data_IF_814891808172
#
_entry.id   IF_814891808172
#
_cell.length_a   1.000
_cell.length_b   1.000
_cell.length_c   1.000
_cell.angle_alpha   90.00
_cell.angle_beta   90.00
_cell.angle_gamma   90.00
#
_symmetry.space_group_name_H-M   'P 1'
#
loop_
_entity.id
_entity.type
_entity.pdbx_description
1 polymer ?
#
# COMPACT_ATOMS: atom_id res chain seq x y z
N UNK A 1 -5.74 37.43 -12.24
CA UNK A 1 -4.32 37.01 -11.17
C UNK A 1 -4.69 35.90 -10.88
N UNK A 2 -3.08 35.74 -10.19
CA UNK A 2 -2.98 34.26 -9.32
C UNK A 2 -3.19 34.71 -7.69
N UNK A 3 -4.09 33.76 -7.39
CA UNK A 3 -4.78 34.58 -6.04
C UNK A 3 -3.48 34.43 -4.89
N UNK A 4 -4.12 35.57 -4.02
CA UNK A 4 -3.09 36.07 -3.20
C UNK A 4 -2.43 34.65 -2.30
N UNK A 5 -1.18 35.62 -1.63
CA UNK A 5 -0.91 34.66 -0.70
C UNK A 5 -1.66 33.54 0.73
N UNK A 6 -2.43 33.08 0.14
CA UNK A 6 -3.35 31.92 1.45
C UNK A 6 -2.92 30.72 1.94
N UNK A 7 -3.07 30.45 2.72
CA UNK A 7 -2.37 29.26 4.07
C UNK A 7 -2.64 28.20 3.06
N UNK A 8 -3.44 28.01 2.37
CA UNK A 8 -3.74 26.63 1.64
C UNK A 8 -3.31 26.57 0.37
N UNK A 9 -2.48 25.93 -0.32
CA UNK A 9 -1.91 25.06 -0.15
C UNK A 9 -0.83 24.58 0.98
N UNK A 10 -0.37 25.62 1.27
CA UNK A 10 1.20 25.86 1.74
C UNK A 10 1.72 25.37 2.80
N UNK A 11 0.48 25.36 3.73
CA UNK A 11 0.49 24.28 5.24
C UNK A 11 0.95 23.18 5.26
N UNK A 12 1.85 22.70 5.76
CA UNK A 12 2.05 21.43 6.27
C UNK A 12 0.88 20.38 6.39
N UNK A 13 1.15 19.68 5.95
CA UNK A 13 -0.32 18.58 6.56
C UNK A 13 0.04 17.53 6.80
N UNK A 14 -0.89 16.39 7.80
CA UNK A 14 -0.35 15.51 8.04
C UNK A 14 -0.36 14.00 7.82
N UNK A 15 -0.77 13.97 6.60
CA UNK A 15 -0.32 12.90 5.16
C UNK A 15 0.54 13.62 4.74
N UNK A 16 1.63 14.54 4.84
CA UNK A 16 2.89 14.06 4.34
C UNK A 16 3.78 13.41 5.29
N UNK A 17 3.63 13.11 6.23
CA UNK A 17 4.97 12.31 6.77
C UNK A 17 4.83 11.33 6.05
N UNK A 18 6.45 10.97 6.53
CA UNK A 18 7.28 9.78 5.59
C UNK A 18 7.23 9.91 3.88
N UNK A 19 6.39 10.77 3.07
CA UNK A 19 6.16 10.44 1.96
C UNK A 19 7.19 12.18 1.44
N UNK A 20 6.85 13.19 2.28
CA UNK A 20 7.50 14.37 1.98
C UNK A 20 8.32 14.93 2.79
N UNK A 21 9.81 15.60 2.49
CA UNK A 21 10.61 16.43 3.37
C UNK A 21 9.60 17.49 4.24
N UNK A 22 9.71 17.49 5.58
CA UNK A 22 9.16 18.59 6.20
C UNK A 22 9.81 20.06 6.10
N UNK A 23 10.74 20.41 5.72
CA UNK A 23 11.90 21.21 6.54
C UNK A 23 12.20 21.70 5.17
N UNK A 24 12.65 21.10 3.60
CA UNK A 24 13.12 21.19 2.60
C UNK A 24 12.38 22.32 1.51
N UNK A 25 11.74 23.49 1.55
CA UNK A 25 11.14 24.23 0.97
C UNK A 25 11.71 25.86 0.91
N UNK A 26 11.53 26.46 -1.00
CA UNK A 26 12.47 27.58 -0.58
C UNK A 26 11.53 28.41 0.04
N UNK A 27 12.40 30.06 0.96
CA UNK A 27 11.67 30.70 1.17
C UNK A 27 10.62 32.12 0.32
N UNK A 28 9.72 32.37 1.10
CA UNK A 28 8.71 33.54 0.27
C UNK A 28 7.87 32.73 -0.51
N UNK A 29 7.57 33.04 -1.93
CA UNK A 29 6.35 33.02 -2.18
C UNK A 29 5.71 31.47 -3.10
N UNK A 30 7.55 30.44 -2.98
CA UNK A 30 7.09 28.98 -3.09
C UNK A 30 7.44 28.42 -2.00
N UNK A 31 7.37 28.85 -0.92
CA UNK A 31 6.94 28.24 0.32
C UNK A 31 5.94 27.13 0.81
N UNK A 32 6.05 26.01 0.59
CA UNK A 32 4.90 25.16 1.16
C UNK A 32 4.81 24.69 -0.47
N UNK A 33 5.09 25.28 -1.46
CA UNK A 33 4.32 24.86 -3.17
C UNK A 33 5.78 24.17 -3.29
N UNK A 34 6.87 24.37 -3.72
CA UNK A 34 7.84 23.37 -3.56
C UNK A 34 8.53 22.38 -3.13
N UNK A 35 7.96 20.95 -2.98
CA UNK A 35 8.48 20.01 -2.40
C UNK A 35 9.17 18.72 -2.77
N UNK A 36 9.83 18.39 -1.20
CA UNK A 36 10.72 17.82 -1.96
C UNK A 36 10.42 16.21 -1.28
N UNK A 37 10.56 15.22 -2.33
CA UNK A 37 10.46 14.03 -1.89
C UNK A 37 10.98 12.93 -0.78
N UNK A 38 10.53 12.58 0.21
CA UNK A 38 11.44 11.81 1.44
C UNK A 38 12.54 10.70 0.53
N UNK A 39 13.24 10.30 1.21
CA UNK A 39 14.36 9.44 0.66
C UNK A 39 13.99 8.09 -0.03
N UNK A 40 12.66 7.29 1.19
CA UNK A 40 11.93 6.60 1.00
C UNK A 40 10.98 6.50 -0.20
N UNK A 41 10.27 7.41 -0.38
CA UNK A 41 8.92 8.04 -1.12
C UNK A 41 9.37 7.31 -2.76
N UNK A 42 8.59 6.35 -3.08
CA UNK A 42 8.35 6.18 -4.31
C UNK A 42 7.03 6.55 -4.82
N UNK A 43 6.83 6.44 -6.07
CA UNK A 43 6.22 6.88 -6.68
C UNK A 43 5.12 5.92 -7.89
N UNK A 44 4.21 5.80 -7.34
CA UNK A 44 3.85 4.37 -8.27
C UNK A 44 3.94 4.56 -10.07
N UNK A 45 4.16 3.83 -10.48
CA UNK A 45 3.95 3.77 -12.09
C UNK A 45 3.09 2.65 -12.50
N UNK A 46 1.86 2.74 -12.06
CA UNK A 46 0.61 1.93 -12.07
C UNK A 46 0.96 0.44 -12.89
N UNK A 47 -0.60 -0.15 -12.29
CA UNK A 47 -0.33 -1.68 -12.95
C UNK A 47 -1.95 -1.79 -13.64
N UNK A 48 -2.23 -2.61 -14.77
CA UNK A 48 -3.43 -3.07 -15.21
C UNK A 48 -4.39 -3.58 -13.88
N UNK A 49 -6.01 -3.14 -13.91
CA UNK A 49 -6.88 -3.21 -13.17
C UNK A 49 -7.25 -4.51 -13.25
N UNK A 50 -7.76 -4.93 -14.33
CA UNK A 50 -8.40 -5.79 -15.51
C UNK A 50 -8.11 -7.21 -14.50
N UNK A 51 -7.35 -7.49 -14.35
CA UNK A 51 -6.97 -8.95 -14.13
C UNK A 51 -7.63 -8.36 -12.49
N UNK A 52 -7.29 -7.87 -11.70
CA UNK A 52 -8.00 -7.72 -9.97
C UNK A 52 -9.43 -7.50 -9.96
N UNK A 53 -9.90 -6.97 -10.96
CA UNK A 53 -11.20 -6.97 -11.09
C UNK A 53 -11.64 -8.63 -11.84
N UNK A 54 -11.33 -9.37 -12.66
CA UNK A 54 -12.04 -10.52 -13.25
C UNK A 54 -11.18 -11.67 -11.88
N UNK A 55 -10.49 -11.58 -11.04
CA UNK A 55 -10.75 -12.00 -9.60
C UNK A 55 -11.17 -11.90 -8.95
N UNK A 56 -11.95 -10.42 -8.45
CA UNK A 56 -12.61 -10.47 -7.43
C UNK A 56 -14.10 -10.98 -8.27
N UNK A 57 -14.80 -10.79 -9.19
CA UNK A 57 -15.86 -12.01 -9.85
C UNK A 57 -15.84 -12.87 -9.96
N UNK A 58 -14.53 -13.97 -9.87
CA UNK A 58 -14.49 -15.14 -9.98
C UNK A 58 -14.03 -15.78 -8.53
N UNK A 59 -14.29 -14.91 -7.58
CA UNK A 59 -14.36 -14.51 -5.68
C UNK A 59 -16.23 -14.04 -5.68
N UNK A 60 -16.50 -14.20 -6.71
CA UNK A 60 -18.40 -14.07 -5.95
C UNK A 60 -18.54 -12.49 -5.70
N UNK A 61 -17.85 -11.53 -6.49
CA UNK A 61 -18.23 -10.34 -6.11
C UNK A 61 -19.55 -10.18 -7.29
N UNK A 62 -20.82 -9.77 -7.47
CA UNK A 62 -21.36 -8.94 -7.93
C UNK A 62 -21.33 -7.66 -8.65
N UNK A 63 -21.01 -8.08 -10.15
CA UNK A 63 -20.83 -6.93 -10.95
C UNK A 63 -22.31 -5.82 -10.78
N UNK A 64 -21.92 -4.35 -11.12
CA UNK A 64 -22.68 -3.52 -10.71
C UNK A 64 -24.09 -3.77 -11.90
N UNK A 65 -23.80 -4.00 -13.00
CA UNK A 65 -25.13 -4.50 -14.19
C UNK A 65 -26.16 -5.38 -13.41
N UNK A 66 -25.42 -6.11 -12.35
CA UNK A 66 -26.47 -7.33 -12.05
C UNK A 66 -27.12 -7.21 -10.65
N UNK A 67 -26.56 -5.75 -9.76
CA UNK A 67 -26.62 -5.98 -8.59
C UNK A 67 -28.24 -5.30 -8.32
N UNK A 68 -28.88 -5.96 -7.44
CA UNK A 68 -30.03 -5.84 -6.88
C UNK A 68 -29.97 -4.89 -5.60
N UNK A 69 -30.62 -3.76 -5.13
CA UNK A 69 -30.18 -2.87 -4.00
C UNK A 69 -31.25 -3.49 -3.00
N UNK A 70 -32.18 -3.91 -3.11
CA UNK A 70 -33.22 -4.63 -2.27
C UNK A 70 -32.71 -6.08 -1.96
N UNK A 71 -32.24 -6.81 -2.31
CA UNK A 71 -31.94 -8.05 -2.11
C UNK A 71 -30.89 -8.29 -0.75
N UNK A 72 -29.48 -7.25 -1.27
CA UNK A 72 -28.06 -7.11 -0.31
C UNK A 72 -27.82 -5.87 -0.13
N UNK A 73 -29.46 -5.11 0.75
CA UNK A 73 -28.38 -4.07 1.27
C UNK A 73 -27.34 -3.49 2.47
N UNK A 74 -27.27 -4.62 2.65
CA UNK A 74 -25.96 -4.63 3.71
C UNK A 74 -24.82 -4.83 3.24
N UNK A 75 -24.16 -5.19 1.25
CA UNK A 75 -23.57 -5.76 0.63
C UNK A 75 -22.22 -4.12 0.30
N UNK A 76 -20.99 -4.70 0.38
CA UNK A 76 -19.75 -3.44 0.62
C UNK A 76 -19.74 -2.97 -0.50
N UNK A 77 -19.94 -1.95 -1.68
CA UNK A 77 -19.34 -1.25 -2.49
C UNK A 77 -17.64 -1.89 -3.05
N UNK A 78 -17.74 -1.98 -4.00
CA UNK A 78 -16.19 -2.87 -4.39
C UNK A 78 -15.88 -1.37 -5.61
N UNK A 79 -15.03 -0.22 -5.58
CA UNK A 79 -14.45 0.68 -6.14
C UNK A 79 -12.92 0.09 -6.70
N UNK A 80 -12.85 0.48 -7.91
CA UNK A 80 -11.41 0.33 -8.74
C UNK A 80 -11.28 1.52 -9.58
N UNK A 81 -10.34 2.07 -9.02
CA UNK A 81 -9.49 3.91 -9.59
C UNK A 81 -10.97 4.71 -9.98
N UNK A 82 -11.80 4.88 -8.52
CA UNK A 82 -12.76 5.35 -8.31
C UNK A 82 -13.97 5.21 -9.73
N UNK A 83 -14.04 3.92 -9.49
CA UNK A 83 -15.14 3.61 -10.46
C UNK A 83 -16.15 2.29 -9.57
N UNK A 84 -17.14 2.57 -9.49
CA UNK A 84 -17.72 1.62 -9.16
C UNK A 84 -18.07 0.10 -9.59
N UNK A 85 -17.46 -1.27 -9.52
CA UNK A 85 -17.26 -1.70 -9.98
C UNK A 85 -18.37 -3.12 -9.77
N UNK A 86 -19.00 -3.13 -8.11
CA UNK A 86 -19.75 -4.36 -7.89
C UNK A 86 -19.67 -3.96 -6.60
N UNK A 87 -20.87 -5.02 -6.06
CA UNK A 87 -20.74 -5.21 -4.55
C UNK A 87 -19.86 -6.77 -3.93
N UNK A 88 -20.21 -6.95 -2.77
CA UNK A 88 -19.98 -8.27 -1.97
C UNK A 88 -20.28 -8.39 -0.94
N UNK A 89 -20.88 -9.49 -0.71
CA UNK A 89 -21.71 -9.53 0.58
C UNK A 89 -20.44 -9.72 1.95
N UNK A 90 -20.10 -10.59 1.87
CA UNK A 90 -18.93 -11.24 2.63
C UNK A 90 -17.15 -9.83 2.81
N UNK A 91 -17.20 -8.90 2.50
CA UNK A 91 -15.77 -8.33 2.17
C UNK A 91 -14.60 -8.57 3.15
N UNK A 92 -15.47 -9.15 4.22
CA UNK A 92 -13.52 -9.55 5.42
C UNK A 92 -12.81 -10.33 4.06
N UNK A 93 -13.78 -11.42 4.16
CA UNK A 93 -12.84 -12.34 3.26
C UNK A 93 -12.65 -12.21 2.51
N UNK A 94 -12.97 -11.56 1.03
CA UNK A 94 -12.60 -10.78 0.12
C UNK A 94 -11.25 -9.87 0.15
N UNK A 95 -11.30 -9.15 0.82
CA UNK A 95 -9.95 -8.53 1.14
C UNK A 95 -8.76 -8.98 1.50
N UNK A 96 -8.92 -9.85 2.58
CA UNK A 96 -8.24 -10.84 3.00
C UNK A 96 -7.56 -11.60 1.79
N UNK A 97 -8.32 -12.13 1.03
CA UNK A 97 -7.34 -13.15 -0.28
C UNK A 97 -7.10 -12.18 -1.34
N UNK A 98 -7.37 -10.49 -1.38
CA UNK A 98 -6.86 -9.64 -2.43
C UNK A 98 -5.12 -9.31 -1.49
N UNK A 99 -5.60 -8.78 -0.55
CA UNK A 99 -4.07 -8.35 0.37
C UNK A 99 -2.80 -9.71 0.35
N UNK A 100 -3.55 -10.53 0.52
CA UNK A 100 -2.78 -12.39 0.42
C UNK A 100 -2.09 -12.30 -0.92
N UNK A 101 -2.74 -11.89 -2.27
CA UNK A 101 -2.22 -11.57 -3.66
C UNK A 101 -0.89 -10.46 -3.72
N UNK A 102 -1.52 -9.47 -3.13
CA UNK A 102 -0.16 -8.49 -3.16
C UNK A 102 0.83 -8.91 -2.25
N UNK A 103 0.92 -9.27 -1.00
CA UNK A 103 2.00 -10.06 -0.26
C UNK A 103 2.62 -11.48 -1.39
N UNK A 104 2.31 -12.12 -1.88
CA UNK A 104 3.11 -12.69 -2.85
C UNK A 104 3.06 -12.48 -4.25
N UNK A 105 3.38 -10.83 -4.34
CA UNK A 105 3.28 -10.29 -5.65
C UNK A 105 2.79 -11.14 -6.89
N UNK A 106 1.50 -11.66 -6.49
CA UNK A 106 1.24 -12.22 -7.91
C UNK A 106 0.32 -10.80 -8.45
N UNK A 107 -0.21 -9.50 -7.94
CA UNK A 107 -0.71 -8.04 -8.00
C UNK A 107 0.39 -7.76 -7.52
N UNK A 108 0.50 -6.40 -8.00
CA UNK A 108 1.70 -5.43 -7.95
C UNK A 108 1.76 -4.58 -6.64
N UNK A 109 2.79 -4.97 -6.02
CA UNK A 109 3.09 -4.24 -4.68
C UNK A 109 2.87 -2.30 -5.09
N UNK A 110 2.47 -2.04 -5.80
CA UNK A 110 1.55 -0.45 -6.11
C UNK A 110 0.53 -0.72 -6.03
N UNK A 111 -0.52 -2.01 -5.71
CA UNK A 111 -2.25 -1.90 -5.79
C UNK A 111 -2.45 -1.39 -4.28
N UNK A 112 -2.49 -0.24 -4.32
CA UNK A 112 -3.33 0.02 -2.95
C UNK A 112 -4.90 -0.02 -2.27
N UNK A 113 -4.79 -0.93 -1.18
CA UNK A 113 -6.08 -1.74 -1.01
C UNK A 113 -7.07 -0.94 0.81
N UNK A 114 -7.97 -0.18 0.36
CA UNK A 114 -8.17 0.68 1.46
C UNK A 114 -9.98 0.17 1.90
N UNK A 115 -10.08 -0.79 3.13
CA UNK A 115 -11.51 -0.74 3.58
C UNK A 115 -11.88 -0.17 4.46
N UNK A 116 -13.23 0.77 4.12
CA UNK A 116 -14.04 1.21 4.66
C UNK A 116 -14.98 0.89 5.35
N UNK A 117 -14.64 0.30 6.69
CA UNK A 117 -15.83 -0.30 7.23
C UNK A 117 -17.16 0.70 7.31
N UNK A 118 -16.69 2.12 7.61
CA UNK A 118 -18.38 2.66 8.34
C UNK A 118 -18.75 3.20 6.89
N UNK A 119 -18.51 3.44 5.76
CA UNK A 119 -18.79 3.76 4.63
C UNK A 119 -19.29 2.53 3.89
N UNK A 120 -18.85 0.94 4.09
CA UNK A 120 -19.42 0.04 3.42
C UNK A 120 -18.47 0.44 2.03
N UNK A 121 -16.83 0.18 1.99
CA UNK A 121 -16.64 0.42 0.62
C UNK A 121 -15.11 -0.43 1.02
N UNK A 122 -14.86 -1.13 -0.41
CA UNK A 122 -13.37 -1.54 -0.75
C UNK A 122 -12.99 -0.90 -1.76
N UNK A 123 -12.05 0.11 -1.52
CA UNK A 123 -11.32 0.69 -2.98
C UNK A 123 -9.95 0.47 -3.53
N UNK A 124 -9.80 0.10 -4.50
CA UNK A 124 -8.54 -0.17 -4.74
C UNK A 124 -8.26 0.65 -5.84
N UNK A 125 -6.87 1.10 -5.48
CA UNK A 125 -5.75 2.04 -6.56
C UNK A 125 -4.78 1.26 -6.88
N UNK A 126 -4.73 1.26 -8.60
CA UNK A 126 -3.88 0.66 -9.02
C UNK A 126 -2.90 1.76 -10.52
N UNK A 127 -3.48 2.94 -10.48
CA UNK A 127 -3.07 4.06 -10.91
C UNK A 127 -1.78 4.42 -10.99
N UNK A 128 -1.45 5.21 -11.69
CA UNK A 128 0.48 5.63 -11.24
C UNK A 128 0.55 7.36 -11.07
N UNK A 129 0.98 7.60 -10.16
CA UNK A 129 1.41 8.69 -9.75
C UNK A 129 0.99 9.00 -8.12
N UNK A 130 0.85 7.77 -7.11
CA UNK A 130 0.86 8.01 -5.92
C UNK A 130 1.77 7.98 -5.51
N UNK A 131 2.30 8.68 -4.26
CA UNK A 131 2.94 8.27 -3.72
C UNK A 131 3.14 7.48 -2.32
N UNK A 132 4.46 6.68 -1.96
CA UNK A 132 3.76 5.86 -1.29
C UNK A 132 5.82 5.57 -0.76
N UNK A 133 5.55 4.74 0.94
CA UNK A 133 6.61 4.66 1.28
C UNK A 133 6.71 3.29 2.06
N UNK A 134 7.78 2.62 1.87
CA UNK A 134 8.10 1.34 2.41
C UNK A 134 7.89 0.98 3.87
N UNK A 135 7.64 -0.06 4.50
CA UNK A 135 7.18 -0.47 6.01
C UNK A 135 7.45 -1.92 5.84
N UNK A 136 8.00 -2.22 7.30
CA UNK A 136 8.12 -3.40 8.25
C UNK A 136 6.53 -3.85 8.07
N UNK A 137 6.39 -5.31 7.98
CA UNK A 137 5.04 -5.74 8.12
C UNK A 137 5.33 -6.44 9.32
N UNK A 138 4.52 -6.28 10.40
CA UNK A 138 3.98 -7.32 11.56
C UNK A 138 3.19 -8.23 11.44
N UNK A 139 4.37 -9.46 11.99
CA UNK A 139 3.20 -10.85 11.97
C UNK A 139 2.30 -11.11 12.64
N UNK A 140 1.06 -11.24 12.24
CA UNK A 140 -0.10 -11.64 12.46
C UNK A 140 -0.54 -13.23 12.75
N UNK A 141 -1.75 -13.33 12.65
CA UNK A 141 -1.86 -14.98 12.35
C UNK A 141 -2.24 -15.32 11.05
N UNK A 142 -2.70 -14.06 10.40
CA UNK A 142 -2.93 -14.14 9.03
C UNK A 142 -2.00 -13.74 8.10
N UNK A 143 -0.88 -13.68 8.41
CA UNK A 143 0.69 -13.65 7.87
C UNK A 143 1.59 -14.86 8.14
N UNK A 144 1.61 -16.06 7.44
CA UNK A 144 2.80 -17.28 7.68
C UNK A 144 4.00 -16.67 7.51
N UNK A 145 4.75 -15.68 8.48
CA UNK A 145 6.28 -15.00 7.42
C UNK A 145 6.89 -16.07 8.02
N UNK A 146 6.24 -16.70 9.31
CA UNK A 146 7.62 -17.82 10.11
C UNK A 146 8.13 -17.06 11.36
N UNK A 147 7.82 -15.73 11.64
CA UNK A 147 8.39 -14.77 12.72
C UNK A 147 6.81 -14.88 14.01
N UNK A 148 7.26 -14.92 14.91
CA UNK A 148 6.31 -14.84 16.41
C UNK A 148 5.34 -13.66 16.10
N UNK A 149 3.73 -14.38 16.63
CA UNK A 149 2.69 -13.47 16.34
C UNK A 149 3.06 -12.06 17.30
N UNK A 150 2.64 -10.78 17.00
CA UNK A 150 3.01 -9.64 17.28
C UNK A 150 4.41 -9.21 17.21
N UNK A 151 5.63 -9.64 16.04
CA UNK A 151 6.48 -9.40 16.27
C UNK A 151 7.00 -9.07 14.44
N UNK A 152 8.32 -8.51 14.09
CA UNK A 152 8.14 -7.83 12.91
C UNK A 152 8.74 -9.39 11.83
N UNK A 153 7.98 -9.07 10.72
CA UNK A 153 8.32 -10.27 9.80
C UNK A 153 9.51 -10.59 9.27
N UNK A 154 10.17 -9.00 9.22
CA UNK A 154 11.61 -9.26 8.96
C UNK A 154 12.28 -9.97 10.04
N UNK A 155 12.63 -11.27 9.74
CA UNK A 155 13.71 -12.10 10.96
C UNK A 155 15.29 -12.15 10.23
N UNK A 156 15.93 -12.61 11.07
CA UNK A 156 17.41 -12.32 11.50
C UNK A 156 18.02 -13.47 10.45
N UNK A 157 17.42 -14.20 9.85
CA UNK A 157 17.59 -15.12 7.60
C UNK A 157 17.47 -14.13 6.67
N UNK A 158 16.62 -13.27 6.68
CA UNK A 158 16.49 -11.80 5.51
C UNK A 158 17.50 -11.38 5.80
N UNK A 159 17.92 -10.84 7.27
CA UNK A 159 19.16 -10.07 7.14
C UNK A 159 20.53 -10.52 6.74
N UNK A 160 20.75 -11.80 7.35
CA UNK A 160 22.04 -12.50 6.57
C UNK A 160 22.09 -13.01 5.21
N UNK A 161 20.53 -12.98 4.87
CA UNK A 161 21.10 -13.15 3.26
C UNK A 161 21.54 -11.65 2.20
N UNK A 162 21.13 -10.55 2.98
CA UNK A 162 21.37 -9.09 2.49
C UNK A 162 22.99 -8.96 2.89
N UNK A 163 23.33 -9.62 4.12
CA UNK A 163 24.78 -9.04 4.42
C UNK A 163 25.61 -10.31 3.23
N UNK A 164 24.79 -11.73 2.93
CA UNK A 164 25.71 -12.38 2.02
C UNK A 164 26.04 -12.07 0.70
N UNK A 165 24.94 -11.16 0.26
CA UNK A 165 24.77 -10.07 -0.98
C UNK A 165 26.47 -9.26 -0.97
N UNK A 166 26.53 -8.28 0.17
CA UNK A 166 27.35 -7.85 0.15
C UNK A 166 28.62 -8.06 0.39
N UNK A 167 28.89 -9.16 1.23
CA UNK A 167 30.23 -10.12 1.50
C UNK A 167 30.48 -10.90 0.08
N UNK A 168 29.48 -11.58 -0.32
CA UNK A 168 30.07 -11.93 -1.57
C UNK A 168 29.73 -11.45 -2.99
N UNK A 169 29.71 -9.82 -2.50
CA UNK A 169 29.90 -8.69 -3.68
C UNK A 169 29.14 -9.59 -5.21
N UNK A 170 27.48 -10.18 -4.57
CA UNK A 170 26.33 -10.60 -5.34
C UNK A 170 25.55 -8.81 -6.28
N UNK A 171 25.81 -9.65 -7.37
CA UNK A 171 24.58 -8.62 -8.29
C UNK A 171 23.57 -8.80 -8.43
N UNK A 172 22.40 -7.83 -8.90
CA UNK A 172 21.11 -7.77 -9.22
C UNK A 172 21.01 -9.04 -9.93
N UNK A 173 22.29 -9.40 -11.05
CA UNK A 173 21.51 -9.98 -12.12
C UNK A 173 22.33 -11.94 -11.39
N UNK A 174 22.85 -11.62 -10.62
CA UNK A 174 23.64 -13.00 -9.88
C UNK A 174 21.88 -13.93 -9.69
N UNK A 175 21.69 -15.12 -10.37
CA UNK A 175 20.54 -16.02 -9.82
C UNK A 175 20.44 -16.13 -7.87
N UNK A 176 21.65 -15.84 -6.77
CA UNK A 176 21.29 -15.97 -5.88
C UNK A 176 21.17 -14.58 -4.76
N UNK A 177 20.87 -13.32 -5.58
CA UNK A 177 21.04 -12.37 -5.30
C UNK A 177 19.43 -12.38 -4.58
N UNK A 178 19.57 -11.86 -3.41
CA UNK A 178 18.48 -11.55 -2.48
C UNK A 178 17.86 -9.81 -2.67
N UNK A 179 18.92 -8.98 -2.19
CA UNK A 179 18.57 -7.53 -2.23
C UNK A 179 17.36 -6.86 -1.84
N UNK A 180 16.73 -5.98 -2.24
CA UNK A 180 15.42 -5.08 -1.79
C UNK A 180 14.56 -6.36 -2.63
N UNK A 181 14.34 -6.54 -3.52
CA UNK A 181 13.17 -7.00 -4.22
C UNK A 181 12.86 -8.72 -3.65
N UNK A 182 14.29 -9.52 -2.91
CA UNK A 182 13.89 -10.11 -2.06
C UNK A 182 12.91 -9.99 -0.87
N UNK A 183 13.57 -8.70 -0.53
CA UNK A 183 12.20 -8.44 0.82
C UNK A 183 10.96 -8.41 0.75
N UNK A 184 11.16 -7.70 -0.58
CA UNK A 184 9.52 -7.32 -1.41
C UNK A 184 8.60 -8.56 -1.30
N UNK A 185 9.05 -9.61 -2.29
CA UNK A 185 8.70 -10.69 -2.40
C UNK A 185 8.75 -12.08 -1.26
N UNK A 186 9.20 -11.45 -0.13
CA UNK A 186 9.25 -12.09 1.07
C UNK A 186 8.15 -11.75 1.76
N UNK A 187 7.35 -10.68 1.21
CA UNK A 187 6.37 -10.19 2.23
C UNK A 187 6.76 -9.49 3.50
N UNK A 188 7.88 -9.11 3.69
CA UNK A 188 8.35 -8.60 4.67
C UNK A 188 8.09 -6.91 4.87
N UNK A 189 8.21 -6.34 3.61
CA UNK A 189 8.10 -5.09 3.13
C UNK A 189 6.33 -5.12 2.99
N UNK A 190 5.98 -3.76 2.64
CA UNK A 190 4.50 -3.58 2.13
C UNK A 190 4.79 -2.06 1.64
N UNK A 191 4.44 -1.50 0.49
CA UNK A 191 4.24 -0.37 0.53
C UNK A 191 3.12 0.30 0.44
N UNK A 192 2.80 1.76 1.40
CA UNK A 192 1.77 2.26 2.15
C UNK A 192 1.67 3.85 1.46
N UNK A 193 0.17 3.56 0.76
CA UNK A 193 0.02 5.24 0.28
C UNK A 193 -0.45 5.73 1.14
N UNK A 194 -0.69 7.64 0.42
CA UNK A 194 -1.34 8.01 2.30
C UNK A 194 -3.07 7.66 1.85
N UNK A 195 -3.63 7.05 1.52
CA UNK A 195 -5.00 6.34 1.48
C UNK A 195 -5.16 5.36 2.59
N UNK A 196 -4.34 4.57 2.18
CA UNK A 196 -4.16 3.50 2.98
C UNK A 196 -3.80 3.31 4.37
N UNK A 197 -2.67 4.36 4.49
CA UNK A 197 -1.96 4.50 5.80
C UNK A 197 -3.01 5.18 6.86
N UNK A 198 -4.36 5.64 6.16
CA UNK A 198 -5.45 6.34 7.09
C UNK A 198 -6.24 4.90 7.93
N UNK A 199 -6.30 3.53 7.07
CA UNK A 199 -6.34 2.31 7.75
C UNK A 199 -5.56 1.48 8.26
N UNK A 200 -4.08 1.79 8.35
CA UNK A 200 -3.07 1.32 9.30
C UNK A 200 -2.95 1.76 10.32
N UNK A 201 -2.30 0.74 11.27
CA UNK A 201 -1.56 1.24 12.41
C UNK A 201 0.06 0.63 11.94
N UNK A 202 0.64 1.97 12.63
CA UNK A 202 2.43 2.31 12.30
C UNK A 202 3.00 2.28 13.50
N UNK A 203 3.85 1.13 13.85
CA UNK A 203 4.73 1.40 15.44
C UNK A 203 6.29 2.02 14.56
N UNK A 204 6.40 2.93 16.04
CA UNK A 204 7.35 3.85 15.97
C UNK A 204 8.52 3.24 15.96
N UNK A 205 8.85 2.00 17.08
CA UNK A 205 10.15 1.26 17.00
C UNK A 205 9.72 0.01 17.24
N UNK A 206 10.29 -0.99 16.63
CA UNK A 206 10.25 -2.29 17.42
C UNK A 206 10.36 -2.97 18.98
N UNK A 207 10.33 -2.20 19.76
CA UNK A 207 10.63 -1.85 21.07
C UNK A 207 8.87 -1.73 21.29
N UNK A 208 8.40 -1.16 20.92
CA UNK A 208 7.22 -0.74 21.11
C UNK A 208 5.81 -1.61 20.75
N UNK A 209 6.45 -3.06 20.23
CA UNK A 209 5.35 -4.19 19.44
C UNK A 209 5.54 -5.47 20.76
#
# INVERSE_FOLDING_TARGET
GRDGKLDKPRQLHNTHWGLVCPAETPEGQACGLVKNLSLMCYVSVGSPAEPIKDFMVQRNMEVLEEYEPGASPDATKIFINGTWVGVHSQPAHLVTLVQELRRRCIISHEVSLVRDIRDREFKIFSDAGRVMRPLFVVNTPDNETGAEEGTLALTKEHCRRLEDDAKYSRKKDDEDYFGWDGLQNSGVIEYLDAEEEETAMICMTPEDL
#
